data_IF_600339662393
#
_entry.id   IF_600339662393
#
_cell.length_a   1.000
_cell.length_b   1.000
_cell.length_c   1.000
_cell.angle_alpha   90.00
_cell.angle_beta   90.00
_cell.angle_gamma   90.00
#
_symmetry.space_group_name_H-M   'P 1'
#
loop_
_entity.id
_entity.type
_entity.pdbx_description
1 polymer ?
#
# COMPACT_ATOMS: atom_id res chain seq x y z
N UNK A 1 -34.60 -2.82 -14.57
CA UNK A 1 -34.78 -2.35 -13.00
C UNK A 1 -35.71 -3.48 -12.55
N UNK A 2 -36.95 -3.23 -13.08
CA UNK A 2 -38.18 -4.07 -12.69
C UNK A 2 -38.46 -5.23 -13.07
N UNK A 3 -37.75 -5.95 -14.04
CA UNK A 3 -37.03 -7.14 -14.54
C UNK A 3 -36.39 -7.86 -13.67
N UNK A 4 -35.10 -6.85 -12.94
CA UNK A 4 -34.01 -7.91 -12.22
C UNK A 4 -34.67 -7.39 -10.36
N UNK A 5 -35.08 -6.38 -10.39
CA UNK A 5 -36.06 -6.72 -8.69
C UNK A 5 -36.72 -8.25 -8.53
N UNK A 6 -37.95 -8.18 -9.60
CA UNK A 6 -38.32 -9.52 -9.57
C UNK A 6 -37.59 -10.61 -9.70
N UNK A 7 -36.15 -10.73 -10.07
CA UNK A 7 -35.19 -11.90 -10.10
C UNK A 7 -34.59 -12.25 -8.60
N UNK A 8 -34.36 -10.99 -7.89
CA UNK A 8 -33.94 -10.49 -6.44
C UNK A 8 -34.63 -11.43 -5.92
N UNK A 9 -36.30 -10.96 -5.80
CA UNK A 9 -37.39 -11.25 -4.69
C UNK A 9 -37.67 -12.68 -4.66
N UNK A 10 -37.66 -13.27 -5.74
CA UNK A 10 -37.03 -14.81 -5.43
C UNK A 10 -36.18 -15.66 -5.96
N UNK A 11 -35.30 -14.68 -5.62
CA UNK A 11 -33.96 -15.29 -4.74
C UNK A 11 -33.38 -16.56 -5.61
N UNK A 12 -33.37 -16.33 -7.11
CA UNK A 12 -33.03 -17.06 -8.12
C UNK A 12 -31.54 -16.40 -9.05
N UNK A 13 -31.08 -15.13 -8.46
CA UNK A 13 -29.93 -14.64 -8.48
C UNK A 13 -29.50 -13.77 -7.24
N UNK A 14 -28.32 -14.06 -7.22
CA UNK A 14 -27.72 -12.52 -5.85
C UNK A 14 -27.41 -11.51 -6.66
N UNK A 15 -27.37 -10.57 -5.59
CA UNK A 15 -27.12 -8.49 -5.99
C UNK A 15 -25.96 -8.71 -6.72
N UNK A 16 -24.64 -9.90 -6.97
CA UNK A 16 -23.79 -10.08 -7.75
C UNK A 16 -23.76 -10.11 -9.28
N UNK A 17 -25.05 -10.95 -9.11
CA UNK A 17 -24.97 -11.72 -10.68
C UNK A 17 -26.04 -10.79 -11.30
N UNK A 18 -26.65 -9.65 -10.95
CA UNK A 18 -27.41 -8.87 -11.66
C UNK A 18 -26.61 -7.84 -11.90
N UNK A 19 -25.72 -7.02 -10.98
CA UNK A 19 -24.76 -6.25 -11.01
C UNK A 19 -24.21 -6.89 -12.39
N UNK A 20 -23.72 -8.03 -12.35
CA UNK A 20 -22.43 -8.73 -13.64
C UNK A 20 -23.55 -8.88 -15.21
N UNK A 21 -24.75 -9.15 -14.90
CA UNK A 21 -25.82 -9.02 -16.24
C UNK A 21 -26.24 -7.65 -16.51
N UNK A 22 -26.27 -6.53 -15.72
CA UNK A 22 -26.47 -5.67 -15.93
C UNK A 22 -25.79 -5.34 -16.50
N UNK A 23 -24.25 -4.91 -16.11
CA UNK A 23 -23.12 -4.54 -16.89
C UNK A 23 -22.87 -5.29 -17.87
N UNK A 24 -23.13 -6.37 -18.70
CA UNK A 24 -23.57 -7.37 -19.53
C UNK A 24 -24.21 -7.02 -20.69
N UNK A 25 -25.52 -6.28 -20.19
CA UNK A 25 -26.76 -5.41 -21.34
C UNK A 25 -26.12 -3.90 -21.24
N UNK A 26 -25.11 -3.37 -20.69
CA UNK A 26 -24.82 -1.81 -20.56
C UNK A 26 -23.89 -1.63 -21.66
N UNK A 27 -22.76 -2.73 -21.34
CA UNK A 27 -21.76 -2.78 -22.45
C UNK A 27 -21.68 -4.37 -23.32
N UNK A 28 -22.26 -4.45 -24.35
CA UNK A 28 -22.82 -5.00 -25.64
C UNK A 28 -21.42 -5.82 -25.80
N UNK A 29 -20.36 -4.89 -26.17
CA UNK A 29 -19.42 -5.29 -26.54
C UNK A 29 -17.87 -5.73 -25.89
N UNK A 30 -18.59 -5.79 -24.76
CA UNK A 30 -17.76 -6.39 -23.50
C UNK A 30 -17.93 -7.53 -23.08
N UNK A 31 -18.76 -8.37 -23.42
CA UNK A 31 -19.55 -9.83 -23.55
C UNK A 31 -18.80 -10.36 -24.28
N UNK A 32 -17.38 -10.09 -24.68
CA UNK A 32 -16.48 -11.68 -24.92
C UNK A 32 -16.93 -12.20 -23.43
N UNK A 33 -17.29 -14.00 -24.09
CA UNK A 33 -17.16 -14.45 -23.31
C UNK A 33 -16.31 -14.71 -21.96
N UNK A 34 -16.48 -14.23 -20.42
CA UNK A 34 -15.02 -13.85 -19.77
C UNK A 34 -15.13 -15.46 -19.11
N UNK A 35 -14.07 -15.82 -19.71
CA UNK A 35 -14.09 -17.03 -19.45
C UNK A 35 -14.61 -17.68 -18.09
N UNK A 36 -15.22 -18.37 -17.69
CA UNK A 36 -15.22 -19.07 -16.28
C UNK A 36 -14.34 -18.70 -15.32
N UNK A 37 -13.84 -17.73 -14.46
CA UNK A 37 -12.50 -17.73 -13.67
C UNK A 37 -12.98 -18.08 -12.33
N UNK A 38 -13.51 -19.04 -12.66
CA UNK A 38 -14.17 -20.14 -11.17
C UNK A 38 -12.84 -20.82 -10.56
N UNK A 39 -12.74 -21.04 -9.47
CA UNK A 39 -11.06 -21.29 -9.17
C UNK A 39 -9.82 -20.47 -9.10
N UNK A 40 -9.98 -19.53 -10.23
CA UNK A 40 -8.51 -18.44 -10.73
C UNK A 40 -8.17 -17.59 -8.86
N UNK A 41 -7.24 -17.81 -8.61
CA UNK A 41 -6.58 -17.49 -7.59
C UNK A 41 -6.26 -15.54 -8.02
N UNK A 42 -7.38 -14.48 -7.39
CA UNK A 42 -6.75 -13.30 -7.28
C UNK A 42 -5.54 -12.40 -7.48
N UNK A 43 -4.95 -12.92 -6.33
CA UNK A 43 -3.15 -12.28 -6.56
C UNK A 43 -3.06 -12.35 -7.41
N UNK A 44 -2.86 -14.02 -7.80
CA UNK A 44 -2.38 -14.33 -9.43
C UNK A 44 -2.42 -13.87 -10.12
N UNK A 45 -3.51 -13.57 -10.47
CA UNK A 45 -4.50 -13.00 -11.86
C UNK A 45 -3.95 -11.46 -11.84
N UNK A 46 -3.62 -10.90 -10.96
CA UNK A 46 -3.42 -9.31 -10.94
C UNK A 46 -1.62 -9.72 -10.95
N UNK A 47 -0.91 -10.42 -10.16
CA UNK A 47 0.39 -10.50 -10.70
C UNK A 47 0.78 -10.54 -12.32
N UNK A 48 -0.12 -11.50 -12.97
CA UNK A 48 0.18 -11.54 -14.16
C UNK A 48 -0.48 -10.76 -14.92
N UNK A 49 -1.45 -9.95 -14.87
CA UNK A 49 -2.22 -8.86 -15.57
C UNK A 49 -1.36 -7.68 -15.34
N UNK A 50 -0.85 -7.50 -14.26
CA UNK A 50 0.25 -5.95 -13.84
C UNK A 50 1.62 -6.46 -15.04
N UNK A 51 2.14 -7.48 -14.66
CA UNK A 51 3.38 -8.16 -15.59
C UNK A 51 3.11 -7.95 -17.06
N UNK A 52 2.58 -8.65 -17.62
CA UNK A 52 1.92 -8.14 -19.41
C UNK A 52 1.65 -6.97 -19.39
N UNK A 53 0.90 -6.16 -18.39
CA UNK A 53 0.37 -4.55 -18.98
C UNK A 53 1.69 -3.74 -18.71
N UNK A 54 2.42 -3.80 -18.11
CA UNK A 54 3.81 -3.07 -17.73
C UNK A 54 4.95 -3.61 -18.81
N UNK A 55 4.74 -4.78 -18.98
CA UNK A 55 5.94 -5.11 -20.03
C UNK A 55 5.64 -4.79 -21.41
N UNK A 56 4.28 -4.49 -22.13
CA UNK A 56 3.76 -3.93 -22.93
C UNK A 56 4.14 -2.42 -23.47
N UNK A 57 3.79 -1.54 -22.39
CA UNK A 57 4.15 -0.39 -22.43
C UNK A 57 3.64 -0.12 -20.73
N UNK A 58 4.87 -0.07 -19.96
CA UNK A 58 4.64 0.64 -18.66
C UNK A 58 4.22 1.99 -18.93
N UNK A 59 4.88 2.92 -19.72
CA UNK A 59 4.32 4.48 -19.76
C UNK A 59 2.79 4.85 -20.26
N UNK A 60 2.55 3.71 -21.14
CA UNK A 60 0.74 3.78 -20.71
C UNK A 60 0.19 3.60 -20.05
N UNK A 61 0.60 2.22 -19.22
CA UNK A 61 -0.38 1.43 -18.27
C UNK A 61 -0.46 2.48 -17.02
N UNK A 62 1.14 3.65 -16.91
CA UNK A 62 0.65 4.55 -16.06
C UNK A 62 -0.20 5.86 -16.13
N UNK A 63 -0.42 5.80 -17.14
CA UNK A 63 -0.95 7.06 -17.92
C UNK A 63 -2.12 6.71 -17.77
N UNK A 64 -2.28 5.43 -17.80
CA UNK A 64 -4.34 4.87 -17.72
C UNK A 64 -4.72 4.73 -16.54
N UNK A 65 -3.82 4.43 -15.59
CA UNK A 65 -4.20 4.40 -13.99
C UNK A 65 -3.95 5.71 -13.43
N UNK A 66 -3.80 6.94 -13.95
CA UNK A 66 -3.61 8.14 -14.14
C UNK A 66 -5.06 8.95 -14.30
N UNK A 67 -5.02 8.25 -15.33
CA UNK A 67 -6.77 9.09 -15.95
C UNK A 67 -7.83 8.43 -15.26
N UNK A 68 -7.84 7.29 -15.06
CA UNK A 68 -8.52 6.34 -13.96
C UNK A 68 -8.95 7.18 -12.50
N UNK A 69 -7.44 7.22 -12.15
CA UNK A 69 -7.41 7.94 -10.88
C UNK A 69 -8.24 9.55 -11.03
N UNK A 70 -8.50 10.21 -12.16
CA UNK A 70 -8.50 11.75 -12.10
C UNK A 70 -9.98 11.78 -12.31
N UNK A 71 -10.25 10.42 -12.93
CA UNK A 71 -12.21 10.06 -12.91
C UNK A 71 -12.88 9.39 -11.52
N UNK A 72 -12.09 9.14 -10.68
CA UNK A 72 -12.74 8.63 -10.05
C UNK A 72 -12.58 9.67 -9.16
N UNK A 73 -12.03 10.61 -9.03
CA UNK A 73 -11.87 12.22 -8.39
C UNK A 73 -13.07 12.84 -8.81
N UNK A 74 -13.23 12.96 -9.99
CA UNK A 74 -14.28 14.56 -10.76
C UNK A 74 -15.55 13.43 -10.65
N UNK A 75 -15.66 12.12 -11.26
CA UNK A 75 -17.04 11.27 -11.27
C UNK A 75 -17.74 11.13 -10.12
N UNK A 76 -18.98 10.62 -9.87
CA UNK A 76 -19.37 9.82 -8.86
C UNK A 76 -20.39 8.06 -9.74
N UNK A 77 -20.12 8.42 -11.07
CA UNK A 77 -19.85 7.41 -12.00
C UNK A 77 -18.77 6.14 -12.98
N UNK A 78 -18.27 5.82 -12.97
CA UNK A 78 -17.24 5.01 -13.63
C UNK A 78 -18.00 4.66 -14.71
N UNK A 79 -19.25 4.17 -14.99
CA UNK A 79 -19.45 3.03 -16.11
C UNK A 79 -20.07 4.20 -17.33
N UNK A 80 -19.61 5.57 -17.59
CA UNK A 80 -19.44 6.51 -18.89
C UNK A 80 -18.25 6.31 -19.24
N UNK A 81 -17.02 6.37 -18.24
CA UNK A 81 -15.73 6.62 -18.18
C UNK A 81 -14.68 5.41 -19.14
N UNK A 82 -15.23 3.90 -19.37
CA UNK A 82 -14.44 3.22 -20.24
C UNK A 82 -14.28 3.17 -21.85
N UNK A 83 -14.87 4.75 -22.30
CA UNK A 83 -14.56 4.59 -23.41
C UNK A 83 -13.69 5.20 -24.84
N UNK A 84 -13.32 6.06 -24.13
CA UNK A 84 -11.97 6.87 -24.29
C UNK A 84 -10.30 6.54 -24.33
N UNK A 85 -9.40 7.21 -25.11
CA UNK A 85 -7.92 6.84 -24.83
C UNK A 85 -7.92 7.78 -23.83
N UNK A 86 -7.11 7.10 -22.98
CA UNK A 86 -6.39 8.17 -21.95
C UNK A 86 -5.91 9.35 -21.61
N UNK A 87 -5.66 9.66 -22.74
CA UNK A 87 -5.61 11.16 -23.30
C UNK A 87 -6.43 12.34 -23.22
N UNK A 88 -7.38 11.77 -23.68
CA UNK A 88 -8.53 12.55 -23.81
C UNK A 88 -9.34 13.15 -21.92
N UNK A 89 -8.72 12.34 -21.22
CA UNK A 89 -9.09 12.74 -19.71
C UNK A 89 -8.12 13.30 -18.78
N UNK A 90 -6.51 13.00 -19.52
CA UNK A 90 -5.24 14.22 -18.73
C UNK A 90 -4.44 13.81 -19.72
N UNK A 91 -3.71 15.29 -20.52
CA UNK A 91 -2.30 14.47 -20.91
C UNK A 91 -1.58 13.98 -20.62
N UNK A 92 -0.34 13.48 -21.36
CA UNK A 92 0.40 12.29 -20.45
C UNK A 92 1.48 13.25 -20.26
N UNK A 93 1.69 14.36 -20.66
CA UNK A 93 2.96 15.69 -20.40
C UNK A 93 2.49 16.31 -18.61
N UNK A 94 0.81 15.73 -18.76
CA UNK A 94 0.30 16.74 -17.16
C UNK A 94 1.14 14.98 -16.12
N UNK A 95 1.02 13.88 -16.36
CA UNK A 95 1.31 12.60 -15.89
C UNK A 95 2.66 12.49 -15.24
N UNK A 96 3.74 12.89 -16.70
CA UNK A 96 4.75 12.81 -16.41
C UNK A 96 5.72 13.76 -15.49
N UNK A 97 5.20 14.63 -15.93
CA UNK A 97 6.23 16.12 -14.99
C UNK A 97 5.30 15.59 -13.20
N UNK A 98 4.06 15.13 -12.88
CA UNK A 98 3.28 14.75 -11.51
C UNK A 98 3.63 13.57 -11.32
N UNK A 99 3.68 12.64 -11.94
CA UNK A 99 3.68 11.33 -11.00
C UNK A 99 5.29 10.88 -11.61
N UNK A 100 5.88 10.61 -10.35
CA UNK A 100 7.09 9.82 -10.66
C UNK A 100 7.08 8.39 -10.69
N UNK A 101 7.76 7.74 -11.64
CA UNK A 101 7.60 6.30 -12.19
C UNK A 101 8.03 5.37 -11.12
N UNK A 102 9.06 6.04 -10.21
CA UNK A 102 9.29 5.18 -9.28
C UNK A 102 8.98 5.09 -7.94
N UNK A 103 7.41 5.85 -7.63
CA UNK A 103 6.86 6.24 -6.76
C UNK A 103 6.39 5.22 -6.25
N UNK A 104 6.37 5.11 -4.88
CA UNK A 104 6.04 3.83 -4.12
C UNK A 104 4.88 3.58 -3.83
N UNK A 105 4.01 5.38 -3.91
CA UNK A 105 2.73 5.67 -3.67
C UNK A 105 1.99 5.15 -4.95
N UNK A 106 2.54 5.71 -6.46
CA UNK A 106 1.93 5.18 -7.44
C UNK A 106 1.49 3.51 -7.75
N UNK A 107 2.62 3.00 -7.31
CA UNK A 107 2.81 1.24 -7.77
C UNK A 107 2.04 1.10 -6.29
N UNK A 108 1.39 1.48 -5.47
CA UNK A 108 0.31 1.07 -4.40
C UNK A 108 -1.23 1.95 -5.15
N UNK A 109 -1.17 2.62 -5.33
CA UNK A 109 -2.48 3.42 -6.00
C UNK A 109 -2.80 2.54 -6.84
N UNK A 110 -1.94 2.14 -8.02
CA UNK A 110 -1.86 1.40 -9.29
C UNK A 110 -2.83 -0.21 -9.16
N UNK A 111 -2.40 -0.37 -7.80
CA UNK A 111 -2.65 -2.21 -7.25
C UNK A 111 -4.09 -2.02 -6.46
N UNK A 112 -4.44 -0.61 -5.95
CA UNK A 112 -5.60 -0.50 -5.06
C UNK A 112 -6.81 0.25 -6.17
N UNK A 113 -7.22 0.24 -6.80
CA UNK A 113 -7.73 0.63 -8.18
C UNK A 113 -7.85 -0.72 -8.86
N UNK A 114 -6.92 -1.65 -8.74
CA UNK A 114 -7.26 -2.98 -9.21
C UNK A 114 -7.59 -3.92 -8.23
N UNK A 115 -7.40 -3.78 -7.39
CA UNK A 115 -8.52 -4.55 -5.58
C UNK A 115 -9.53 -4.30 -5.63
N UNK A 116 -10.20 -2.23 -5.39
CA UNK A 116 -11.13 -1.86 -4.58
C UNK A 116 -12.29 -2.72 -5.35
N UNK A 117 -13.52 -2.16 -4.97
CA UNK A 117 -14.98 -2.34 -5.47
C UNK A 117 -14.83 -1.59 -6.99
N UNK A 118 -15.62 -1.90 -7.95
CA UNK A 118 -16.14 -1.06 -9.05
C UNK A 118 -16.16 -0.11 -9.03
N UNK A 119 -17.20 1.02 -7.97
CA UNK A 119 -17.65 2.18 -7.27
C UNK A 119 -16.57 3.10 -7.25
N UNK A 120 -17.28 4.21 -7.63
CA UNK A 120 -16.08 5.33 -7.44
C UNK A 120 -15.83 5.85 -6.09
N UNK A 121 -16.49 5.33 -4.87
CA UNK A 121 -16.26 5.68 -3.59
C UNK A 121 -15.40 4.96 -2.59
N UNK A 122 -15.67 3.33 -3.80
CA UNK A 122 -14.67 2.40 -2.71
C UNK A 122 -13.16 2.23 -3.25
N UNK A 123 -13.30 3.22 -4.73
CA UNK A 123 -12.25 3.36 -5.33
C UNK A 123 -11.53 4.37 -4.86
N UNK A 124 -12.01 5.54 -4.20
CA UNK A 124 -11.40 6.61 -3.22
C UNK A 124 -11.30 6.35 -2.07
N UNK A 125 -11.96 5.73 -1.84
CA UNK A 125 -11.66 5.30 0.14
C UNK A 125 -10.45 4.25 0.53
N UNK A 126 -9.94 3.69 -1.37
CA UNK A 126 -9.01 2.74 -0.77
C UNK A 126 -7.72 3.24 -1.50
N UNK A 127 -7.71 4.35 -2.48
CA UNK A 127 -6.54 5.05 -2.32
C UNK A 127 -6.25 6.65 -1.80
N UNK A 128 -7.49 6.94 -0.96
CA UNK A 128 -7.51 8.40 0.11
C UNK A 128 -6.80 7.99 0.85
N UNK A 129 -5.61 7.34 1.70
CA UNK A 129 -4.11 7.01 1.92
C UNK A 129 -3.22 7.59 1.62
N UNK A 130 -3.76 7.60 0.24
CA UNK A 130 -1.98 8.04 -1.12
C UNK A 130 -2.47 9.56 -1.62
N UNK A 131 -3.92 9.67 -1.47
CA UNK A 131 -4.55 10.61 -2.41
C UNK A 131 -4.43 11.83 -2.51
N UNK A 132 -3.43 12.27 -1.26
CA UNK A 132 -2.45 13.59 -1.60
C UNK A 132 -1.34 13.74 -2.61
N UNK A 133 -1.88 13.67 -3.34
CA UNK A 133 -0.90 13.92 -4.94
C UNK A 133 0.21 13.65 -4.62
N UNK A 134 1.13 12.35 -5.10
CA UNK A 134 2.44 11.84 -5.56
C UNK A 134 3.55 12.89 -4.53
N UNK A 135 3.69 13.56 -3.53
CA UNK A 135 4.34 14.45 -2.89
C UNK A 135 2.94 15.48 -1.56
N UNK A 136 2.37 14.99 -0.88
CA UNK A 136 1.83 15.53 0.34
C UNK A 136 1.92 14.64 1.80
N UNK A 137 2.32 14.25 2.43
CA UNK A 137 1.95 14.04 3.50
C UNK A 137 0.93 14.46 4.76
N UNK A 138 -0.14 14.22 4.71
CA UNK A 138 -1.07 14.68 5.74
C UNK A 138 -0.72 13.92 7.29
N UNK A 139 -0.29 14.98 7.95
CA UNK A 139 -0.25 13.93 9.59
C UNK A 139 -2.10 13.90 9.92
N UNK A 140 -2.39 12.83 10.19
CA UNK A 140 -3.87 12.62 10.89
C UNK A 140 -3.78 12.93 11.79
N UNK A 141 -5.17 13.86 12.16
CA UNK A 141 -5.24 14.45 13.29
C UNK A 141 -4.38 13.48 14.76
N UNK A 142 -4.08 14.51 15.57
CA UNK A 142 -3.23 13.77 16.97
C UNK A 142 -4.08 12.46 17.37
N UNK A 143 -5.20 12.77 17.81
CA UNK A 143 -5.70 11.26 18.05
C UNK A 143 -5.74 10.19 17.45
N UNK A 144 -6.01 10.98 16.43
CA UNK A 144 -5.44 9.26 15.38
C UNK A 144 -4.44 9.50 15.01
N UNK A 145 -3.31 10.22 14.71
CA UNK A 145 -1.97 9.55 14.82
C UNK A 145 -1.45 8.89 16.43
N UNK A 146 -1.76 9.17 17.41
CA UNK A 146 -1.82 8.45 18.55
C UNK A 146 -2.57 6.97 18.61
N UNK A 147 -3.89 7.08 18.04
CA UNK A 147 -4.31 5.68 18.00
C UNK A 147 -3.22 4.76 16.96
N UNK A 148 -2.81 5.25 15.84
CA UNK A 148 -2.28 4.55 15.13
C UNK A 148 -1.21 3.91 14.95
N UNK A 149 -0.42 4.03 16.26
CA UNK A 149 0.93 3.56 16.53
C UNK A 149 1.07 2.50 17.22
N UNK A 150 0.56 1.68 16.54
CA UNK A 150 0.70 -0.18 16.67
C UNK A 150 1.74 -0.96 15.64
N UNK A 151 2.70 -1.45 16.18
CA UNK A 151 3.82 -2.07 15.68
C UNK A 151 3.02 -3.45 15.34
N UNK A 152 2.10 -3.81 15.70
CA UNK A 152 1.36 -4.34 15.60
C UNK A 152 0.21 -5.21 14.71
N UNK A 153 0.18 -3.50 14.04
CA UNK A 153 -0.72 -3.73 13.38
C UNK A 153 -1.13 -4.91 12.23
N UNK A 154 0.06 -4.30 11.69
CA UNK A 154 0.67 -5.49 10.14
C UNK A 154 0.44 -6.89 10.62
N UNK A 155 0.88 -7.60 11.86
CA UNK A 155 0.67 -9.13 11.99
C UNK A 155 -1.07 -9.17 12.44
N UNK A 156 -1.51 -8.33 13.24
CA UNK A 156 -2.83 -8.70 13.46
C UNK A 156 -3.68 -8.64 11.98
N UNK A 157 -3.53 -7.36 11.32
CA UNK A 157 -4.43 -7.82 9.80
C UNK A 157 -3.74 -8.77 8.92
N UNK A 158 -2.39 -9.40 8.69
CA UNK A 158 -2.12 -10.37 8.32
C UNK A 158 -3.06 -11.90 8.89
N UNK A 159 -2.76 -11.91 9.96
CA UNK A 159 -3.22 -12.91 10.82
C UNK A 159 -4.60 -13.14 10.14
N UNK A 160 -5.68 -11.92 10.34
CA UNK A 160 -6.88 -12.04 9.89
C UNK A 160 -7.03 -12.40 8.39
N UNK A 161 -6.17 -11.73 7.42
CA UNK A 161 -6.07 -11.98 6.01
C UNK A 161 -5.81 -13.43 6.05
N UNK A 162 -4.89 -14.24 6.80
CA UNK A 162 -5.06 -15.73 6.89
C UNK A 162 -5.61 -16.62 6.85
N UNK A 163 -6.71 -15.91 7.89
CA UNK A 163 -8.32 -16.64 8.69
C UNK A 163 -9.09 -16.69 7.38
N UNK A 164 -8.96 -15.43 6.19
CA UNK A 164 -10.09 -15.30 5.38
C UNK A 164 -9.74 -15.87 4.09
N UNK A 165 -8.41 -16.78 4.08
CA UNK A 165 -7.79 -17.64 3.13
C UNK A 165 -8.33 -18.89 3.42
N UNK A 166 -8.83 -19.20 4.53
CA UNK A 166 -9.20 -20.30 4.65
C UNK A 166 -10.75 -20.33 4.51
N UNK A 167 -11.18 -19.31 4.47
CA UNK A 167 -12.71 -19.30 3.39
C UNK A 167 -12.89 -18.88 2.14
N UNK A 168 -11.24 -18.83 1.43
CA UNK A 168 -11.36 -18.94 0.25
C UNK A 168 -11.42 -17.62 -0.32
N UNK A 169 -11.12 -16.51 0.53
CA UNK A 169 -11.16 -15.00 0.18
C UNK A 169 -9.74 -14.26 0.18
N UNK A 170 -9.42 -13.64 -0.72
CA UNK A 170 -8.00 -12.69 -1.35
C UNK A 170 -8.44 -11.60 -0.33
N UNK A 171 -7.08 -10.91 0.72
CA UNK A 171 -6.92 -9.83 0.99
C UNK A 171 -5.86 -8.92 0.57
N UNK A 172 -6.00 -8.18 0.52
CA UNK A 172 -4.80 -6.89 -0.21
C UNK A 172 -5.06 -6.19 1.55
N UNK A 173 -3.44 -6.00 1.83
CA UNK A 173 -2.76 -5.22 3.07
C UNK A 173 -1.93 -3.99 2.45
N UNK A 174 -3.12 -2.70 2.28
CA UNK A 174 -2.21 -1.44 1.97
C UNK A 174 -1.33 -1.42 3.08
N UNK A 175 0.08 -1.01 2.98
CA UNK A 175 0.95 -1.13 4.49
C UNK A 175 1.26 0.42 3.86
N UNK A 176 1.31 1.46 4.57
CA UNK A 176 1.60 3.31 4.59
C UNK A 176 2.39 3.37 5.51
N UNK A 177 4.12 3.56 5.59
CA UNK A 177 4.81 3.85 6.45
C UNK A 177 5.52 4.99 6.47
N UNK A 178 5.38 5.97 7.39
CA UNK A 178 5.36 7.78 7.12
C UNK A 178 6.54 8.13 8.70
N UNK A 179 7.37 8.21 8.37
CA UNK A 179 8.30 9.16 9.00
C UNK A 179 7.72 10.66 9.72
N UNK A 180 7.00 10.24 10.94
CA UNK A 180 6.69 12.03 11.46
C UNK A 180 7.70 13.01 11.02
N UNK A 181 8.76 13.16 11.52
CA UNK A 181 9.48 13.84 11.39
C UNK A 181 10.08 14.62 10.28
N UNK A 182 9.03 13.56 9.27
CA UNK A 182 9.40 15.06 7.19
C UNK A 182 8.40 15.91 7.82
N UNK A 183 7.43 16.12 8.95
CA UNK A 183 6.33 16.99 8.82
C UNK A 183 7.17 17.88 10.20
N UNK A 184 7.45 17.61 10.78
CA UNK A 184 8.01 18.59 12.04
C UNK A 184 9.41 19.61 11.58
N UNK A 185 10.19 18.71 10.42
CA UNK A 185 11.67 19.76 10.31
C UNK A 185 11.55 19.63 8.79
N UNK A 186 10.61 20.52 8.09
CA UNK A 186 10.53 20.80 6.57
C UNK A 186 11.78 21.56 6.59
N UNK A 187 12.88 20.66 5.67
CA UNK A 187 13.95 21.57 4.86
C UNK A 187 15.85 21.69 5.64
N UNK A 188 15.37 20.62 6.93
CA UNK A 188 16.96 21.02 7.64
C UNK A 188 17.51 19.82 7.49
N UNK A 189 16.57 18.27 7.58
CA UNK A 189 17.04 17.30 7.47
C UNK A 189 17.67 16.46 6.48
N UNK A 190 18.74 15.82 6.04
CA UNK A 190 19.29 14.46 5.09
C UNK A 190 18.37 13.78 5.41
N UNK A 191 17.31 13.21 5.01
CA UNK A 191 16.16 11.74 5.16
C UNK A 191 15.24 11.76 6.25
N UNK A 192 14.27 11.94 4.99
CA UNK A 192 12.87 11.68 5.68
C UNK A 192 12.11 10.76 4.84
N UNK A 193 11.71 9.75 5.37
CA UNK A 193 11.51 8.44 4.81
C UNK A 193 9.73 8.35 4.84
N UNK A 194 9.23 8.26 3.90
CA UNK A 194 7.78 7.56 3.58
C UNK A 194 7.69 6.56 2.59
N UNK A 195 7.01 5.45 2.42
CA UNK A 195 6.99 4.41 2.01
C UNK A 195 5.50 3.71 1.65
N UNK A 196 5.22 3.63 0.69
CA UNK A 196 3.73 2.48 0.42
C UNK A 196 3.74 1.84 0.25
N UNK A 197 3.58 0.32 0.38
CA UNK A 197 3.44 -0.69 -0.69
C UNK A 197 2.21 -1.59 -0.12
N UNK A 198 1.60 -2.63 -1.42
CA UNK A 198 0.67 -3.11 -1.24
C UNK A 198 0.90 -4.74 -0.83
N UNK A 199 0.24 -5.25 -0.01
CA UNK A 199 0.83 -6.73 0.18
C UNK A 199 -0.38 -7.80 -0.44
N UNK A 200 -0.96 -8.83 -1.35
CA UNK A 200 -1.60 -9.49 -1.28
C UNK A 200 -1.46 -10.66 -0.71
N UNK A 201 -2.96 -11.42 0.16
CA UNK A 201 -2.73 -12.55 0.94
C UNK A 201 -3.92 -13.35 0.16
N UNK A 202 -3.64 -14.73 -0.20
CA UNK A 202 -4.48 -15.75 -0.90
C UNK A 202 -4.13 -17.24 -0.63
N UNK A 203 -4.70 -17.94 -1.27
CA UNK A 203 -4.36 -19.65 -1.00
C UNK A 203 -3.27 -19.90 -1.78
N UNK A 204 -2.69 -18.97 -2.69
CA UNK A 204 -1.53 -19.38 -3.27
C UNK A 204 -0.47 -18.85 -2.46
N UNK A 205 -0.55 -18.10 -1.30
CA UNK A 205 0.32 -17.46 -0.82
C UNK A 205 0.85 -15.81 -0.61
N UNK A 206 1.69 -14.95 -0.39
CA UNK A 206 1.75 -13.71 -0.75
C UNK A 206 2.75 -12.93 -1.66
N UNK A 207 1.57 -11.97 -2.83
CA UNK A 207 2.48 -11.58 -3.27
C UNK A 207 2.92 -9.56 -2.65
N UNK A 208 4.45 -9.57 -2.81
CA UNK A 208 4.38 -7.97 -2.72
C UNK A 208 4.27 -6.95 -3.39
N UNK A 209 3.66 -5.92 -3.83
CA UNK A 209 3.76 -4.99 -4.83
C UNK A 209 4.40 -3.71 -4.48
N UNK A 210 5.67 -3.03 -4.76
CA UNK A 210 5.95 -1.71 -4.27
C UNK A 210 6.78 -0.93 -5.46
N UNK A 211 7.12 0.18 -5.21
CA UNK A 211 8.09 0.62 -5.85
C UNK A 211 9.01 1.66 -5.04
N UNK A 212 10.29 1.54 -5.33
CA UNK A 212 10.86 2.78 -4.59
C UNK A 212 11.80 3.79 -5.11
N UNK A 213 11.52 5.23 -4.67
CA UNK A 213 11.91 6.33 -5.31
C UNK A 213 13.00 6.37 -6.47
N UNK A 214 13.28 7.72 -6.88
CA UNK A 214 14.37 7.79 -7.93
C UNK A 214 15.52 7.42 -8.01
N UNK A 215 16.36 6.20 -7.04
CA UNK A 215 17.29 5.62 -6.53
C UNK A 215 17.19 4.16 -6.71
N UNK A 216 15.58 3.27 -6.86
CA UNK A 216 15.62 2.29 -6.27
C UNK A 216 14.98 1.67 -7.89
N UNK A 217 13.43 1.29 -7.30
CA UNK A 217 13.23 0.03 -8.70
C UNK A 217 11.69 0.81 -9.00
N UNK A 218 11.15 0.42 -9.92
CA UNK A 218 10.00 0.48 -10.17
C UNK A 218 8.80 -0.63 -9.87
N UNK A 219 7.39 -0.34 -10.36
CA UNK A 219 6.96 -1.62 -10.46
C UNK A 219 6.90 -2.70 -11.23
N UNK A 220 7.38 -2.37 -12.08
CA UNK A 220 7.79 -3.72 -12.84
C UNK A 220 9.30 -4.26 -12.74
N UNK A 221 10.23 -3.73 -12.55
CA UNK A 221 11.53 -3.82 -11.89
C UNK A 221 11.38 -4.93 -10.47
N UNK A 222 10.19 -4.43 -9.66
CA UNK A 222 9.84 -5.38 -8.46
C UNK A 222 9.11 -6.55 -8.93
N UNK A 223 8.42 -6.58 -9.85
CA UNK A 223 7.72 -7.66 -10.27
C UNK A 223 8.44 -8.71 -10.95
N UNK A 224 9.51 -8.12 -12.51
CA UNK A 224 10.50 -8.73 -12.81
C UNK A 224 11.47 -9.58 -11.80
N UNK A 225 12.44 -9.08 -11.38
CA UNK A 225 13.18 -9.28 -10.11
C UNK A 225 12.94 -10.51 -9.03
N UNK A 226 11.53 -10.09 -8.71
CA UNK A 226 10.88 -11.37 -8.00
C UNK A 226 10.09 -12.97 -8.87
N UNK A 227 9.70 -12.79 -9.97
CA UNK A 227 8.72 -13.37 -10.42
C UNK A 227 8.83 -14.77 -10.17
N UNK A 228 10.25 -15.24 -9.76
CA UNK A 228 10.67 -16.76 -9.04
C UNK A 228 10.60 -16.64 -8.17
N UNK A 229 10.21 -15.43 -6.63
CA UNK A 229 10.22 -15.65 -5.39
C UNK A 229 8.90 -15.75 -4.72
N UNK A 230 8.03 -15.18 -5.95
CA UNK A 230 6.36 -15.17 -5.44
C UNK A 230 5.53 -15.83 -6.34
N UNK A 231 4.44 -16.84 -5.36
CA UNK A 231 4.04 -16.14 -4.35
C UNK A 231 4.71 -16.41 -3.09
N UNK A 232 5.49 -15.65 -2.08
CA UNK A 232 5.70 -16.28 -0.68
C UNK A 232 4.82 -17.71 -0.11
N UNK A 233 5.26 -18.12 0.32
CA UNK A 233 4.37 -19.38 1.16
C UNK A 233 3.52 -18.30 2.44
N UNK A 234 2.43 -18.23 3.14
CA UNK A 234 2.22 -17.72 4.29
C UNK A 234 2.82 -17.89 5.62
N UNK A 235 3.81 -18.43 5.46
CA UNK A 235 4.92 -18.71 6.52
C UNK A 235 5.96 -17.70 6.45
N UNK A 236 6.76 -17.49 5.16
CA UNK A 236 7.62 -16.86 4.67
C UNK A 236 6.94 -15.15 4.89
N UNK A 237 5.21 -15.44 4.18
CA UNK A 237 4.60 -13.80 4.58
C UNK A 237 4.56 -13.59 5.84
N UNK A 238 4.26 -14.67 7.32
CA UNK A 238 4.63 -14.59 8.78
C UNK A 238 6.03 -13.74 8.90
N UNK A 239 6.85 -14.61 8.29
CA UNK A 239 8.61 -14.02 8.75
C UNK A 239 8.64 -12.78 8.37
N UNK A 240 7.77 -12.10 7.17
CA UNK A 240 8.30 -11.23 6.40
C UNK A 240 7.29 -9.94 6.74
N UNK A 241 6.54 -10.54 7.50
CA UNK A 241 5.72 -9.59 8.76
C UNK A 241 6.20 -9.10 10.29
N UNK A 242 6.94 -9.99 10.68
CA UNK A 242 7.71 -9.81 11.59
C UNK A 242 9.29 -9.10 11.35
N UNK A 243 9.63 -9.06 10.66
CA UNK A 243 10.70 -8.37 9.99
C UNK A 243 10.54 -6.78 9.92
N UNK A 244 9.21 -6.28 9.11
CA UNK A 244 8.77 -5.68 9.15
C UNK A 244 8.89 -4.78 9.88
N UNK A 245 8.27 -5.53 11.37
CA UNK A 245 7.79 -5.26 12.94
C UNK A 245 9.02 -4.57 13.55
N UNK A 246 10.14 -5.56 13.14
CA UNK A 246 11.57 -5.08 14.04
C UNK A 246 11.81 -3.32 13.20
N UNK A 247 11.33 -3.24 11.74
CA UNK A 247 11.50 -2.11 11.40
C UNK A 247 10.89 -0.84 11.78
N UNK A 248 9.50 -1.16 12.00
CA UNK A 248 8.36 -0.27 12.36
C UNK A 248 8.02 0.05 14.41
N UNK A 249 8.70 -0.84 14.88
CA UNK A 249 8.43 -1.14 16.35
C UNK A 249 9.58 -0.24 17.14
N UNK A 250 10.46 0.50 15.88
CA UNK A 250 11.63 1.21 16.87
C UNK A 250 10.93 2.80 17.17
N UNK A 251 10.11 2.61 18.16
CA UNK A 251 9.40 3.82 18.96
C UNK A 251 10.16 5.05 19.50
N UNK A 252 10.13 6.18 18.34
CA UNK A 252 11.22 6.90 19.27
C UNK A 252 13.10 6.86 19.00
N UNK A 253 12.91 5.95 18.22
CA UNK A 253 14.57 5.20 18.08
C UNK A 253 15.68 6.09 16.89
N UNK A 254 16.93 6.11 16.97
CA UNK A 254 17.70 6.87 15.89
C UNK A 254 18.14 5.12 14.97
N UNK A 255 17.52 5.92 13.66
CA UNK A 255 17.84 4.83 12.38
C UNK A 255 19.31 4.08 13.00
N UNK A 256 19.16 3.13 12.75
CA UNK A 256 20.48 1.74 13.12
C UNK A 256 21.03 1.16 12.02
N UNK A 257 21.93 0.46 12.19
CA UNK A 257 22.07 -0.15 11.19
C UNK A 257 21.22 -1.41 11.22
N UNK A 258 20.71 -2.31 12.31
CA UNK A 258 19.59 -3.35 12.43
C UNK A 258 18.26 -2.59 11.55
N UNK A 259 17.66 -1.40 11.98
CA UNK A 259 16.46 -0.80 11.37
C UNK A 259 16.62 -0.72 9.92
N UNK A 260 18.25 -0.23 9.23
CA UNK A 260 18.34 -0.19 7.73
C UNK A 260 18.67 -1.66 7.15
N UNK A 261 19.01 -2.81 8.03
CA UNK A 261 18.80 -4.13 7.64
C UNK A 261 17.85 -4.85 7.05
N UNK A 262 16.78 -4.76 8.68
CA UNK A 262 15.53 -5.35 8.47
C UNK A 262 14.34 -4.22 7.15
N UNK A 263 15.11 -2.91 7.12
CA UNK A 263 14.56 -2.31 5.84
C UNK A 263 14.81 -2.92 4.63
N UNK A 264 16.05 -2.95 4.33
CA UNK A 264 16.91 -3.91 3.23
C UNK A 264 16.36 -5.32 3.05
N UNK A 265 15.82 -5.98 4.02
CA UNK A 265 15.20 -7.51 3.97
C UNK A 265 14.02 -7.33 3.44
N UNK A 266 13.01 -6.56 3.99
CA UNK A 266 11.57 -6.10 3.42
C UNK A 266 11.70 -5.56 1.73
N UNK A 267 12.84 -4.64 1.76
CA UNK A 267 12.23 -3.99 0.25
C UNK A 267 13.52 -3.63 -0.75
N UNK A 268 14.43 -4.62 -0.47
CA UNK A 268 15.38 -4.82 -1.36
C UNK A 268 16.44 -3.24 -1.13
N UNK A 269 16.53 -2.58 0.03
CA UNK A 269 17.02 -1.37 -0.50
C UNK A 269 17.64 -1.20 0.54
N UNK A 270 18.94 -0.59 0.44
CA UNK A 270 19.87 -0.07 1.54
C UNK A 270 19.59 1.42 1.30
N UNK A 271 19.45 2.12 2.61
CA UNK A 271 19.10 3.83 3.05
C UNK A 271 19.92 4.36 3.11
N UNK A 272 20.98 3.41 3.95
CA UNK A 272 22.34 4.00 4.45
C UNK A 272 23.65 4.14 3.03
N UNK A 273 23.91 3.31 1.97
CA UNK A 273 24.68 3.37 1.08
C UNK A 273 23.81 4.04 0.15
N UNK A 274 22.31 4.34 -0.38
CA UNK A 274 21.64 5.57 -0.86
C UNK A 274 21.84 6.69 -0.26
N UNK A 275 22.32 6.57 0.71
CA UNK A 275 22.35 8.36 1.50
C UNK A 275 21.29 9.30 1.64
N UNK A 276 20.07 8.15 2.02
CA UNK A 276 19.04 8.51 1.79
C UNK A 276 18.74 8.46 3.75
N UNK A 277 19.46 7.78 4.57
CA UNK A 277 19.45 7.74 6.05
C UNK A 277 20.91 7.98 6.66
N UNK A 278 21.48 7.96 7.50
CA UNK A 278 22.55 8.63 8.66
C UNK A 278 21.85 7.32 9.81
N UNK A 279 23.19 6.34 10.14
CA UNK A 279 23.15 6.15 11.68
C UNK A 279 22.90 7.12 12.47
N UNK A 280 22.06 6.89 13.59
CA UNK A 280 21.53 8.19 14.59
C UNK A 280 20.48 8.90 13.96
N UNK A 281 20.08 8.82 12.68
CA UNK A 281 18.88 9.78 12.55
C UNK A 281 17.49 9.77 13.47
N UNK A 282 17.15 10.73 13.60
CA UNK A 282 15.84 10.29 14.84
C UNK A 282 14.75 10.06 13.78
N UNK A 283 13.78 8.69 13.71
CA UNK A 283 12.82 8.41 13.31
C UNK A 283 11.19 8.62 13.98
N UNK A 284 10.25 8.61 13.51
CA UNK A 284 9.16 8.41 14.27
C UNK A 284 8.32 8.49 13.25
N UNK A 285 8.38 6.65 13.20
CA UNK A 285 7.87 5.78 12.55
C UNK A 285 6.18 5.91 12.57
N UNK A 286 5.42 5.97 11.64
CA UNK A 286 3.93 5.50 11.94
C UNK A 286 3.74 4.97 10.89
N UNK A 287 2.81 3.45 11.22
CA UNK A 287 2.20 3.21 10.22
C UNK A 287 0.94 2.66 9.92
N UNK A 288 -0.02 2.92 8.95
CA UNK A 288 -1.37 2.66 9.13
C UNK A 288 -1.21 1.04 7.78
N UNK A 289 -2.25 0.47 8.28
CA UNK A 289 -2.31 -0.42 7.21
C UNK A 289 -3.73 -0.72 7.66
N UNK A 290 -4.30 -1.01 6.11
CA UNK A 290 -5.60 -1.02 5.49
C UNK A 290 -5.83 -2.60 4.54
N UNK A 291 -7.01 -3.20 4.72
CA UNK A 291 -7.49 -4.17 4.69
C UNK A 291 -8.48 -4.29 3.61
N UNK A 292 -8.36 -4.72 2.23
CA UNK A 292 -9.53 -4.78 1.37
C UNK A 292 -9.56 -6.47 0.43
N UNK A 293 -10.99 -6.89 0.71
CA UNK A 293 -10.74 -7.76 0.37
C UNK A 293 -11.20 -8.18 -0.83
N UNK A 294 -11.10 -8.43 -2.18
CA UNK A 294 -10.82 -8.87 -3.58
C UNK A 294 -10.96 -10.62 -3.74
N UNK A 295 -11.39 -10.01 -5.72
CA UNK A 295 -11.83 -11.61 -5.99
C UNK A 295 -11.09 -11.06 -7.44
N UNK A 296 -10.70 -12.56 -8.06
CA UNK A 296 -10.10 -12.23 -9.48
C UNK A 296 -11.59 -11.85 -10.09
N UNK A 297 -12.63 -11.92 -10.49
CA UNK A 297 -13.51 -10.67 -10.83
C UNK A 297 -13.36 -9.58 -11.10
N UNK A 298 -13.26 -9.21 -9.77
CA UNK A 298 -13.33 -8.06 -9.72
C UNK A 298 -11.72 -7.31 -9.96
N UNK A 299 -10.73 -8.24 -10.12
CA UNK A 299 -9.40 -7.86 -10.58
C UNK A 299 -9.59 -7.72 -12.04
N UNK A 300 -10.27 -8.51 -12.87
CA UNK A 300 -10.57 -8.52 -14.19
C UNK A 300 -11.33 -7.29 -14.82
N UNK A 301 -12.33 -7.11 -14.42
CA UNK A 301 -13.22 -6.29 -13.78
C UNK A 301 -12.53 -4.55 -13.79
N UNK A 302 -11.37 -4.56 -13.07
CA UNK A 302 -10.76 -3.34 -12.77
C UNK A 302 -10.15 -3.06 -13.85
N UNK A 303 -9.24 -4.30 -14.82
CA UNK A 303 -8.64 -3.60 -15.69
C UNK A 303 -9.04 -3.49 -17.34
N UNK A 304 -10.84 -4.20 -16.81
CA UNK A 304 -11.34 -3.63 -17.96
C UNK A 304 -12.22 -1.92 -17.71
N UNK A 305 -12.04 -1.45 -16.73
CA UNK A 305 -11.75 -0.20 -15.96
C UNK A 305 -10.93 0.59 -16.84
N UNK A 306 -9.91 0.85 -17.25
CA UNK A 306 -8.49 1.30 -17.23
C UNK A 306 -9.16 2.17 -18.55
N UNK A 307 -9.12 3.44 -18.88
CA UNK A 307 -9.22 4.13 -20.43
C UNK A 307 -8.36 2.78 -21.29
N UNK A 308 -8.74 3.48 -23.03
CA UNK A 308 -7.62 2.78 -23.64
C UNK A 308 -6.69 3.11 -23.71
N UNK A 309 -5.68 2.68 -24.62
CA UNK A 309 -4.16 2.53 -24.57
C UNK A 309 -4.21 3.93 -25.31
N UNK A 310 -3.57 5.00 -24.99
CA UNK A 310 -3.11 5.97 -25.71
C UNK A 310 -2.44 5.13 -27.26
N UNK A 311 -2.74 5.90 -28.37
CA UNK A 311 -3.03 5.84 -30.19
C UNK A 311 -1.08 5.73 -30.36
N UNK A 312 -0.21 6.05 -29.75
CA UNK A 312 1.09 5.67 -29.86
C UNK A 312 1.75 5.81 -28.66
N UNK A 313 2.58 4.73 -29.02
CA UNK A 313 3.15 4.02 -27.83
C UNK A 313 4.24 5.24 -27.39
N UNK A 314 3.99 5.72 -25.41
CA UNK A 314 4.58 6.75 -24.83
C UNK A 314 6.19 6.12 -24.92
N UNK A 315 7.10 6.96 -25.00
CA UNK A 315 8.39 6.68 -24.43
C UNK A 315 8.72 6.91 -23.05
N UNK A 316 9.19 5.96 -22.28
CA UNK A 316 9.66 6.33 -21.36
C UNK A 316 10.19 7.38 -21.08
N UNK A 317 10.23 8.39 -20.42
CA UNK A 317 11.02 9.65 -20.44
C UNK A 317 12.82 9.87 -20.09
N UNK A 318 12.88 8.49 -19.21
CA UNK A 318 14.35 8.05 -19.17
C UNK A 318 14.89 7.55 -20.27
N UNK A 319 14.66 7.04 -21.66
CA UNK A 319 15.09 6.54 -22.16
C UNK A 319 15.54 5.48 -22.57
N UNK A 320 15.76 4.63 -20.85
CA UNK A 320 15.91 3.33 -20.90
C UNK A 320 14.82 2.47 -19.95
N UNK A 321 14.46 1.52 -20.11
CA UNK A 321 14.01 0.70 -19.30
C UNK A 321 14.79 0.91 -17.78
N UNK A 322 13.53 1.48 -17.14
CA UNK A 322 13.42 2.20 -15.86
C UNK A 322 15.42 1.85 -14.78
N UNK A 323 16.20 1.88 -15.14
CA UNK A 323 17.59 1.40 -14.60
C UNK A 323 18.11 2.93 -14.44
N UNK A 324 17.49 3.37 -13.27
CA UNK A 324 17.96 4.82 -12.47
C UNK A 324 19.38 4.56 -12.48
N UNK A 325 20.03 5.18 -13.25
CA UNK A 325 21.33 5.28 -13.44
C UNK A 325 21.47 6.90 -12.87
N UNK A 326 21.00 7.23 -13.34
CA UNK A 326 20.78 8.85 -12.96
C UNK A 326 20.14 9.11 -11.85
N UNK A 327 20.71 9.80 -10.77
CA UNK A 327 20.35 10.92 -9.58
C UNK A 327 18.61 11.95 -10.05
N UNK A 328 17.99 11.99 -9.02
CA UNK A 328 17.19 13.07 -8.65
C UNK A 328 17.51 14.24 -9.45
N UNK A 329 16.74 14.89 -9.83
CA UNK A 329 16.97 15.99 -10.26
C UNK A 329 17.00 17.12 -9.16
N UNK A 330 17.89 17.49 -8.28
CA UNK A 330 17.57 18.21 -6.85
C UNK A 330 16.94 19.49 -6.85
N UNK A 331 16.19 19.61 -7.40
CA UNK A 331 15.04 20.26 -7.45
C UNK A 331 13.60 19.38 -6.53
N UNK A 332 13.70 18.28 -6.94
CA UNK A 332 12.37 17.00 -6.19
C UNK A 332 13.76 16.85 -4.87
N UNK A 333 13.28 18.27 -4.06
CA UNK A 333 13.16 17.59 -2.71
C UNK A 333 11.82 17.46 -2.10
N UNK A 334 11.73 16.28 -1.40
CA UNK A 334 10.44 15.78 -1.25
C UNK A 334 9.43 16.67 -0.10
N UNK A 335 10.43 17.56 0.57
CA UNK A 335 9.72 18.68 1.25
C UNK A 335 8.97 20.01 1.28
N UNK A 336 7.99 19.65 0.35
CA UNK A 336 7.14 20.71 0.27
C UNK A 336 6.72 21.58 1.52
N UNK A 337 7.48 22.74 2.00
CA UNK A 337 7.43 23.56 2.70
C UNK A 337 6.16 23.97 3.50
N UNK A 338 5.49 23.34 4.02
CA UNK A 338 4.32 23.22 4.87
C UNK A 338 4.39 23.45 6.35
N UNK A 339 4.12 25.20 6.73
CA UNK A 339 4.61 24.81 8.89
C UNK A 339 3.44 24.04 9.05
N UNK A 340 4.05 23.52 10.33
CA UNK A 340 3.65 22.62 10.88
C UNK A 340 3.70 22.61 12.58
N UNK A 341 2.62 22.66 13.47
CA UNK A 341 2.80 22.27 14.98
C UNK A 341 3.38 21.19 15.34
N UNK A 342 4.23 21.62 16.61
CA UNK A 342 4.90 20.31 17.51
C UNK A 342 3.67 19.67 17.79
N UNK A 343 4.32 18.20 17.50
CA UNK A 343 3.33 17.15 18.06
C UNK A 343 4.31 16.31 19.41
N UNK A 344 4.28 16.24 20.06
CA UNK A 344 4.60 15.54 21.64
C UNK A 344 4.83 13.57 20.99
N UNK A 345 5.91 13.18 21.07
CA UNK A 345 5.84 11.94 20.90
C UNK A 345 4.97 11.48 21.89
N UNK A 346 3.75 10.39 21.59
CA UNK A 346 2.14 10.28 22.11
C UNK A 346 3.14 8.68 22.43
N UNK A 347 3.59 8.67 23.97
CA UNK A 347 3.78 7.54 24.28
C UNK A 347 2.35 6.14 24.56
N UNK A 348 1.64 4.86 24.60
CA UNK A 348 1.10 4.43 24.59
C UNK A 348 1.49 2.74 25.25
N UNK A 349 0.28 2.82 25.64
CA UNK A 349 0.65 1.33 26.31
C UNK A 349 0.08 0.19 25.24
N UNK A 350 1.45 -0.77 24.75
CA UNK A 350 1.07 -2.00 24.69
C UNK A 350 0.38 -2.30 24.34
N UNK A 351 -0.40 -2.65 25.29
CA UNK A 351 -1.79 -3.69 25.25
C UNK A 351 -3.15 -3.02 25.10
N UNK A 352 -3.12 -1.80 25.98
CA UNK A 352 -4.48 -1.23 25.61
C UNK A 352 -4.57 0.03 24.90
N UNK A 353 -3.51 0.61 24.50
CA UNK A 353 -3.34 1.68 23.67
C UNK A 353 -3.66 2.71 24.64
N UNK A 354 -4.00 2.72 25.93
CA UNK A 354 -4.25 3.78 26.48
C UNK A 354 -2.75 4.77 26.56
N UNK A 355 -2.88 6.17 26.25
CA UNK A 355 -1.94 7.39 26.68
C UNK A 355 -1.44 7.52 27.90
N UNK A 356 -0.48 7.89 28.55
CA UNK A 356 -0.20 8.02 29.84
C UNK A 356 -0.79 9.20 30.50
N UNK A 357 -0.85 9.06 31.53
CA UNK A 357 -1.64 10.37 31.85
C UNK A 357 -0.78 11.34 32.90
N UNK A 358 -0.65 13.07 32.55
CA UNK A 358 0.31 13.89 33.26
C UNK A 358 1.06 13.41 34.19
N UNK A 359 2.43 13.28 34.26
CA UNK A 359 3.29 13.29 34.90
C UNK A 359 3.06 11.85 34.92
N UNK A 360 2.33 10.25 34.48
CA UNK A 360 2.88 8.87 35.11
C UNK A 360 3.52 8.22 33.62
N UNK A 361 5.07 7.91 33.96
CA UNK A 361 5.41 6.90 32.93
C UNK A 361 4.95 5.77 32.67
N UNK A 362 5.41 4.80 31.63
CA UNK A 362 5.10 3.66 31.24
C UNK A 362 6.02 2.79 31.49
N UNK A 363 5.63 1.34 32.31
CA UNK A 363 6.40 0.42 32.47
C UNK A 363 6.90 0.60 30.88
N UNK A 364 8.53 0.27 31.15
CA UNK A 364 9.28 -0.34 29.84
C UNK A 364 8.95 -2.27 30.09
N UNK A 365 9.12 -2.94 29.16
CA UNK A 365 9.06 -4.54 29.31
C UNK A 365 10.64 -4.51 29.48
N UNK A 366 10.95 -5.04 31.23
CA UNK A 366 12.28 -5.98 31.97
C UNK A 366 13.41 -6.29 30.74
N UNK A 367 12.80 -6.66 29.86
CA UNK A 367 13.64 -7.34 28.72
C UNK A 367 14.01 -7.07 27.49
N UNK A 368 13.23 -6.44 27.01
CA UNK A 368 13.46 -5.34 25.31
C UNK A 368 13.71 -3.98 25.72
N UNK A 369 13.27 -4.08 26.81
CA UNK A 369 13.25 -1.85 26.94
C UNK A 369 12.68 -1.00 26.32
N UNK A 370 12.45 -1.53 24.95
CA UNK A 370 11.28 -0.91 23.66
C UNK A 370 9.90 -0.87 23.81
N UNK A 371 9.23 -1.60 24.48
CA UNK A 371 7.96 -1.80 24.58
C UNK A 371 7.53 -1.22 25.63
N UNK A 372 6.28 -0.18 26.14
CA UNK A 372 5.76 0.45 27.30
C UNK A 372 4.62 0.07 27.71
N UNK A 373 4.05 0.00 29.41
CA UNK A 373 2.73 -0.61 29.08
C UNK A 373 2.17 0.37 30.40
N UNK A 374 1.06 0.85 30.63
CA UNK A 374 0.69 0.80 31.68
C UNK A 374 0.54 0.51 32.92
N UNK A 375 1.08 -0.29 32.84
CA UNK A 375 1.56 -1.51 34.34
C UNK A 375 1.38 -2.61 34.09
N UNK A 376 2.11 -3.17 34.98
CA UNK A 376 2.16 -5.14 35.17
C UNK A 376 1.14 -5.87 34.35
N UNK A 377 -0.34 -5.64 34.52
CA UNK A 377 -1.43 -6.62 34.25
C UNK A 377 -1.26 -6.13 32.66
N UNK A 378 -1.10 -4.98 32.09
CA UNK A 378 -0.99 -4.80 30.50
C UNK A 378 0.33 -5.88 29.81
N UNK A 379 1.18 -5.57 31.07
CA UNK A 379 2.39 -6.28 30.42
C UNK A 379 2.12 -7.73 29.99
N UNK A 380 1.56 -8.07 31.61
CA UNK A 380 1.07 -10.08 31.30
C UNK A 380 0.39 -10.18 30.16
N UNK A 381 -0.67 -10.00 30.06
CA UNK A 381 -1.67 -9.77 28.90
C UNK A 381 -1.06 -9.73 27.37
N UNK A 382 -0.23 -8.48 26.84
CA UNK A 382 0.68 -8.44 25.61
C UNK A 382 1.60 -9.55 25.73
N UNK A 383 2.81 -9.76 26.73
CA UNK A 383 3.32 -11.08 26.83
C UNK A 383 2.38 -12.43 26.41
N UNK A 384 1.11 -12.71 26.85
CA UNK A 384 0.47 -13.79 26.08
C UNK A 384 -0.09 -13.93 25.13
N UNK A 385 -0.29 -12.35 24.74
CA UNK A 385 -0.79 -12.53 23.42
C UNK A 385 0.02 -11.95 22.24
N UNK A 386 0.94 -11.90 22.86
CA UNK A 386 1.96 -11.34 21.24
C UNK A 386 3.68 -10.90 21.35
N UNK A 387 3.92 -10.39 22.49
CA UNK A 387 5.09 -9.59 22.94
C UNK A 387 6.32 -10.69 22.94
N UNK A 388 5.67 -11.42 23.46
CA UNK A 388 6.48 -12.55 24.03
C UNK A 388 7.42 -13.70 22.59
N UNK A 389 6.58 -13.69 21.34
CA UNK A 389 7.37 -13.65 20.10
C UNK A 389 7.90 -12.53 19.49
N UNK A 390 8.17 -11.76 19.82
CA UNK A 390 9.27 -10.60 19.54
C UNK A 390 10.17 -10.12 20.20
N UNK A 391 10.01 -9.93 21.76
CA UNK A 391 10.55 -9.52 23.07
C UNK A 391 12.10 -9.43 23.02
N UNK A 392 12.32 -11.26 22.06
CA UNK A 392 13.71 -11.68 21.88
C UNK A 392 14.50 -10.77 20.69
N UNK A 393 13.60 -10.76 19.65
CA UNK A 393 13.99 -9.49 18.63
C UNK A 393 14.63 -8.07 18.76
N UNK A 394 13.05 -7.75 19.82
CA UNK A 394 13.67 -6.35 20.41
C UNK A 394 14.40 -5.99 21.19
N UNK A 395 14.77 -7.17 21.82
CA UNK A 395 15.96 -6.62 23.25
C UNK A 395 17.38 -7.00 22.80
N UNK A 396 17.04 -7.42 21.39
CA UNK A 396 19.29 -6.91 20.60
C UNK A 396 18.75 -6.28 20.09
N UNK A 397 17.95 -5.02 19.91
CA UNK A 397 18.02 -3.13 19.55
C UNK A 397 18.62 -2.86 20.93
#
# INVERSE_FOLDING_TARGET
MQRFESLCDKGQLSLTDIALRAMAELFPGAAGTVPELDGQDGARLLWQRLKTELQEDESDFKHRICALDHLVKISDRLGVLSGGPAEDYIPFSAVSSCCPWHGCKFAASAVLHLLSDLDAESKRKAITPIARSLGGCTIPPNDILSATRWPYKLSEDFANAKLAVEKGTCTALHINVNDVEIMRNPGDRPGTFAHSCVMTVSPLGVHLFQSYGPRGYTLRQNIEEHDDKYPLSLDEGVAWVQRFEVFAADLGGMWSSKTNSAYRDCFGVDLIELGNMREGSQMDLYVDVKSFPFTAGGVQANFALLPQPSRSKIPCPDGKDAKSGASAMGRFRPDGGVPHYYVPTVLRCAFCGTAPRKGCDFQKCSRCKVVRYCGEPCQVNDWKARHKKVCKSLASI
#
